data_IF_363724223891
#
_entry.id   IF_363724223891
#
_cell.length_a   1.000
_cell.length_b   1.000
_cell.length_c   1.000
_cell.angle_alpha   90.00
_cell.angle_beta   90.00
_cell.angle_gamma   90.00
#
_symmetry.space_group_name_H-M   'P 1'
#
loop_
_entity.id
_entity.type
_entity.pdbx_description
1 polymer ?
#
# COMPACT_ATOMS: atom_id res chain seq x y z
N UNK A 1 -43.96 -46.22 -50.52
CA UNK A 1 -43.35 -46.00 -49.05
C UNK A 1 -41.13 -46.18 -49.57
N UNK A 2 -40.87 -44.87 -49.86
CA UNK A 2 -39.29 -44.35 -48.85
C UNK A 2 -39.23 -43.32 -49.38
N UNK A 3 -39.18 -42.34 -48.20
CA UNK A 3 -38.83 -40.94 -48.05
C UNK A 3 -37.39 -40.71 -47.61
N UNK A 4 -36.73 -40.65 -48.79
CA UNK A 4 -35.03 -40.27 -48.60
C UNK A 4 -34.96 -38.90 -47.93
N UNK A 5 -34.94 -38.42 -46.30
CA UNK A 5 -34.87 -37.35 -45.96
C UNK A 5 -33.20 -37.56 -45.56
N UNK A 6 -32.47 -36.30 -46.57
CA UNK A 6 -31.45 -35.93 -46.18
C UNK A 6 -31.35 -35.32 -44.82
N UNK A 7 -30.95 -35.66 -43.92
CA UNK A 7 -30.59 -35.22 -42.38
C UNK A 7 -29.52 -34.81 -42.74
N UNK A 8 -29.64 -33.07 -43.05
CA UNK A 8 -28.49 -32.21 -42.37
C UNK A 8 -28.09 -32.31 -41.01
N UNK A 9 -26.75 -32.54 -40.70
CA UNK A 9 -26.07 -32.17 -39.67
C UNK A 9 -26.06 -30.81 -38.85
N UNK A 10 -26.46 -30.80 -37.83
CA UNK A 10 -26.45 -29.53 -37.27
C UNK A 10 -25.41 -29.99 -35.73
N UNK A 11 -24.49 -30.41 -36.41
CA UNK A 11 -23.60 -30.45 -34.99
C UNK A 11 -22.47 -29.56 -34.92
N UNK A 12 -23.25 -28.21 -34.44
CA UNK A 12 -22.97 -26.87 -33.92
C UNK A 12 -22.03 -27.27 -32.33
N UNK A 13 -21.30 -28.09 -32.48
CA UNK A 13 -19.98 -28.08 -31.20
C UNK A 13 -19.80 -27.12 -31.05
N UNK A 14 -19.91 -26.03 -29.85
CA UNK A 14 -19.85 -24.40 -29.41
C UNK A 14 -18.60 -24.76 -28.75
N UNK A 15 -17.50 -24.79 -29.54
CA UNK A 15 -16.04 -24.87 -28.93
C UNK A 15 -15.78 -24.06 -27.66
N UNK A 16 -17.04 -24.84 -26.37
CA UNK A 16 -16.58 -23.68 -24.91
C UNK A 16 -15.18 -23.93 -24.96
N UNK A 17 -14.51 -23.13 -25.17
CA UNK A 17 -12.98 -22.56 -24.85
C UNK A 17 -13.05 -22.39 -23.63
N UNK A 18 -12.17 -23.55 -22.89
CA UNK A 18 -11.81 -23.92 -21.55
C UNK A 18 -11.70 -22.91 -20.73
N UNK A 19 -12.61 -22.62 -19.98
CA UNK A 19 -12.77 -21.71 -18.73
C UNK A 19 -11.12 -21.51 -18.32
N UNK A 20 -10.37 -20.72 -18.52
CA UNK A 20 -9.17 -20.34 -18.23
C UNK A 20 -9.22 -20.67 -17.04
N UNK A 21 -9.01 -21.70 -15.79
CA UNK A 21 -8.85 -21.95 -14.75
C UNK A 21 -7.27 -21.44 -14.43
N UNK A 22 -6.94 -20.10 -13.88
CA UNK A 22 -5.95 -19.47 -13.66
C UNK A 22 -5.79 -20.22 -12.41
N UNK A 23 -4.22 -20.82 -12.61
CA UNK A 23 -3.83 -21.78 -11.49
C UNK A 23 -4.03 -21.28 -9.84
N UNK A 24 -4.05 -22.16 -8.82
CA UNK A 24 -4.01 -21.03 -7.83
C UNK A 24 -2.91 -20.62 -8.07
N UNK A 25 -2.63 -19.03 -7.61
CA UNK A 25 -1.68 -18.36 -7.17
C UNK A 25 -0.75 -18.84 -5.93
N UNK A 26 0.32 -19.14 -6.15
CA UNK A 26 1.21 -19.69 -5.05
C UNK A 26 2.02 -17.90 -4.76
N UNK A 27 1.85 -17.89 -3.00
CA UNK A 27 2.40 -17.16 -2.19
C UNK A 27 4.26 -17.18 -2.59
N UNK A 28 4.53 -16.09 -3.17
CA UNK A 28 5.80 -15.95 -3.10
C UNK A 28 6.65 -15.09 -1.66
N UNK A 29 7.43 -15.71 -1.14
CA UNK A 29 7.87 -14.91 0.15
C UNK A 29 8.90 -13.79 -0.13
N UNK A 30 8.77 -12.63 0.55
CA UNK A 30 9.82 -12.02 0.10
C UNK A 30 10.90 -11.84 1.85
N UNK A 31 11.62 -13.28 1.88
CA UNK A 31 12.41 -13.01 3.15
C UNK A 31 13.17 -11.79 3.55
N UNK A 32 13.76 -11.00 2.98
CA UNK A 32 14.15 -9.35 3.47
C UNK A 32 13.34 -9.04 3.90
N UNK A 33 12.33 -8.79 3.13
CA UNK A 33 10.82 -8.04 3.88
C UNK A 33 10.27 -8.64 5.17
N UNK A 34 10.27 -10.12 5.12
CA UNK A 34 10.15 -10.76 6.82
C UNK A 34 11.18 -10.48 7.74
N UNK A 35 12.44 -9.74 7.52
CA UNK A 35 13.83 -9.91 8.60
C UNK A 35 13.08 -8.52 8.63
N UNK A 36 13.05 -7.72 7.35
CA UNK A 36 13.24 -6.27 8.08
C UNK A 36 11.48 -5.88 9.53
N UNK A 37 10.31 -6.73 8.57
CA UNK A 37 9.20 -6.33 9.43
C UNK A 37 9.41 -6.66 10.96
N UNK A 38 10.35 -8.05 10.91
CA UNK A 38 10.69 -8.48 12.31
C UNK A 38 11.39 -7.40 13.27
N UNK A 39 12.49 -7.04 12.42
CA UNK A 39 13.09 -6.65 13.22
C UNK A 39 12.49 -5.09 13.86
N UNK A 40 11.51 -4.27 12.79
CA UNK A 40 11.01 -3.14 13.25
C UNK A 40 10.11 -3.36 14.52
N UNK A 41 9.63 -4.72 14.41
CA UNK A 41 8.56 -5.26 15.85
C UNK A 41 9.19 -5.42 17.11
N UNK A 42 10.37 -5.90 16.43
CA UNK A 42 11.44 -6.67 17.99
C UNK A 42 11.70 -5.21 18.35
N UNK A 43 11.99 -4.09 17.79
CA UNK A 43 12.68 -3.02 17.96
C UNK A 43 11.94 -1.76 18.65
N UNK A 44 10.75 -2.10 18.43
CA UNK A 44 9.29 -1.44 19.21
C UNK A 44 8.72 -2.09 19.97
N UNK A 45 9.57 -3.30 20.22
CA UNK A 45 9.21 -3.94 21.64
C UNK A 45 10.03 -3.56 22.69
N UNK A 46 11.42 -3.79 22.32
CA UNK A 46 12.52 -3.09 23.02
C UNK A 46 12.30 -1.50 23.18
N UNK A 47 11.62 -0.75 22.40
CA UNK A 47 11.24 1.08 22.87
C UNK A 47 10.55 1.02 23.94
N UNK A 48 9.46 -0.27 23.65
CA UNK A 48 8.24 -0.17 25.12
C UNK A 48 9.07 -0.32 26.26
N UNK A 49 9.82 -1.25 26.46
CA UNK A 49 10.55 -1.58 27.77
C UNK A 49 11.17 -0.15 28.02
N UNK A 50 11.98 0.47 27.26
CA UNK A 50 13.17 1.71 27.52
C UNK A 50 12.43 2.51 27.90
N UNK A 51 10.97 3.37 27.23
CA UNK A 51 9.79 3.97 27.29
C UNK A 51 9.77 3.78 29.09
N UNK A 52 9.54 2.72 29.59
CA UNK A 52 9.03 2.39 30.96
C UNK A 52 10.30 2.65 31.97
N UNK A 53 11.48 2.09 31.56
CA UNK A 53 12.29 1.53 32.51
C UNK A 53 13.59 2.88 32.49
N UNK A 54 14.09 3.73 31.29
CA UNK A 54 14.88 4.27 31.63
C UNK A 54 14.68 5.70 30.85
N UNK A 55 13.85 6.02 29.59
CA UNK A 55 13.19 7.14 28.99
C UNK A 55 12.75 7.91 29.60
N UNK A 56 13.28 9.76 29.20
CA UNK A 56 13.15 10.60 29.98
C UNK A 56 11.70 10.79 29.52
N UNK A 57 10.63 11.25 30.25
CA UNK A 57 8.95 11.22 29.66
C UNK A 57 8.94 12.08 28.71
N UNK A 58 9.82 13.52 28.86
CA UNK A 58 9.54 14.17 27.28
C UNK A 58 10.16 13.67 26.12
N UNK A 59 10.87 12.44 25.57
CA UNK A 59 11.15 11.83 24.73
C UNK A 59 10.05 10.39 24.20
N UNK A 60 9.44 10.16 25.22
CA UNK A 60 8.00 9.21 25.43
C UNK A 60 6.72 10.34 24.87
N UNK A 61 7.11 11.07 25.35
CA UNK A 61 5.72 12.50 25.07
C UNK A 61 5.83 12.94 23.49
N UNK A 62 7.24 12.96 22.87
CA UNK A 62 7.84 13.52 21.75
C UNK A 62 7.29 12.08 20.57
N UNK A 63 7.85 10.58 20.93
CA UNK A 63 7.37 10.05 20.28
C UNK A 63 5.60 9.77 20.33
N UNK A 64 5.20 10.10 21.26
CA UNK A 64 3.54 10.23 21.18
C UNK A 64 3.11 11.16 20.18
N UNK A 65 3.49 12.18 20.49
CA UNK A 65 3.27 13.59 19.57
C UNK A 65 3.00 13.17 17.90
N UNK A 66 4.60 12.48 18.09
CA UNK A 66 4.92 12.53 16.39
C UNK A 66 4.10 11.23 15.66
N UNK A 67 3.79 10.12 16.26
CA UNK A 67 2.87 9.34 16.06
C UNK A 67 2.07 9.64 14.96
N UNK A 68 1.34 10.41 16.31
CA UNK A 68 -0.52 11.90 16.29
C UNK A 68 -0.15 11.90 14.78
N UNK A 69 0.64 13.04 15.08
CA UNK A 69 1.10 13.77 13.56
C UNK A 69 1.39 12.77 12.52
N UNK A 70 2.19 12.24 12.15
CA UNK A 70 2.70 11.62 11.21
C UNK A 70 1.12 10.39 10.78
N UNK A 71 0.59 9.99 11.59
CA UNK A 71 -1.02 9.67 11.41
C UNK A 71 -2.18 10.90 10.64
N UNK A 72 -1.95 11.71 10.92
CA UNK A 72 -2.69 12.82 10.01
C UNK A 72 -2.15 12.86 8.86
N UNK A 73 -0.81 12.64 8.28
CA UNK A 73 -0.35 12.06 7.30
C UNK A 73 -0.52 11.32 6.10
N UNK A 74 -1.17 10.07 6.77
CA UNK A 74 -1.57 8.96 6.08
C UNK A 74 -3.46 9.44 5.75
N UNK A 75 -3.85 9.64 6.88
CA UNK A 75 -5.23 9.99 7.02
C UNK A 75 -5.36 10.92 6.54
N UNK A 76 -5.21 12.33 6.83
CA UNK A 76 -5.91 13.39 5.72
C UNK A 76 -4.89 13.53 4.27
N UNK A 77 -3.88 13.14 4.21
CA UNK A 77 -2.87 12.95 3.27
C UNK A 77 -3.21 11.60 2.34
N UNK A 78 -2.38 11.58 1.79
CA UNK A 78 -2.88 9.82 1.23
C UNK A 78 -4.19 9.40 1.16
N UNK A 79 -4.80 9.11 2.23
CA UNK A 79 -5.68 8.47 2.16
C UNK A 79 -7.30 9.85 2.00
N UNK A 80 -7.03 11.03 2.40
CA UNK A 80 -8.27 11.50 2.19
C UNK A 80 -7.97 12.33 0.75
N UNK A 81 -6.76 13.30 1.18
CA UNK A 81 -6.81 14.19 0.18
C UNK A 81 -6.15 13.94 -1.64
N UNK A 82 -5.06 12.95 -1.28
CA UNK A 82 -4.39 12.22 -2.70
C UNK A 82 -5.56 10.98 -3.29
N UNK A 83 -5.50 10.35 -2.67
CA UNK A 83 -6.57 8.96 -2.60
C UNK A 83 -7.96 8.96 -3.41
N UNK A 84 -8.60 10.09 -2.45
CA UNK A 84 -10.38 10.26 -2.79
C UNK A 84 -10.37 11.05 -2.96
N UNK A 85 -9.36 12.44 -2.72
CA UNK A 85 -9.63 13.86 -3.76
C UNK A 85 -10.88 14.32 -2.62
N UNK A 86 -10.77 14.37 -1.38
CA UNK A 86 -12.14 14.53 -1.11
C UNK A 86 -12.17 16.35 -0.43
N UNK A 87 -11.12 16.47 -0.39
CA UNK A 87 -11.06 18.44 -0.28
C UNK A 87 -9.56 18.38 -1.34
N UNK A 88 -9.49 19.93 -1.41
CA UNK A 88 -8.25 20.79 -2.35
C UNK A 88 -7.43 21.46 -1.03
N UNK A 89 -6.31 21.05 -1.36
CA UNK A 89 -5.18 21.83 -0.25
C UNK A 89 -4.16 23.03 -1.18
N UNK A 90 -4.22 24.03 -0.59
CA UNK A 90 -2.73 25.05 -1.15
C UNK A 90 -1.74 24.55 -0.89
N UNK A 91 -1.03 24.90 -1.44
CA UNK A 91 0.32 24.26 -1.48
C UNK A 91 1.43 24.29 -0.16
N UNK A 92 1.18 24.78 1.01
CA UNK A 92 1.73 25.14 2.08
C UNK A 92 1.25 23.84 3.09
N UNK A 93 -0.18 23.48 2.67
CA UNK A 93 -0.81 22.73 3.51
C UNK A 93 -0.28 21.00 2.75
N UNK A 94 0.06 21.52 1.39
CA UNK A 94 0.71 20.03 0.75
C UNK A 94 1.51 19.69 0.69
N UNK A 95 2.32 20.82 1.23
CA UNK A 95 4.15 20.21 1.55
C UNK A 95 3.93 19.46 3.50
N UNK A 96 3.23 20.37 3.66
CA UNK A 96 3.33 19.84 5.04
C UNK A 96 2.74 18.34 5.20
N UNK A 97 1.52 17.97 4.65
CA UNK A 97 0.79 16.86 4.53
C UNK A 97 1.85 15.86 3.99
N UNK A 98 2.81 16.47 3.05
CA UNK A 98 4.32 15.21 2.02
C UNK A 98 5.22 15.08 3.26
N UNK A 99 5.51 15.93 3.63
CA UNK A 99 6.52 15.77 5.01
C UNK A 99 5.77 14.81 5.87
N UNK A 100 4.61 14.80 6.80
CA UNK A 100 4.05 14.09 7.69
C UNK A 100 3.99 12.69 7.17
N UNK A 101 3.41 12.25 5.98
CA UNK A 101 3.74 11.26 5.17
C UNK A 101 4.64 10.25 4.91
N UNK A 102 6.19 11.35 4.58
CA UNK A 102 6.94 10.80 4.70
C UNK A 102 7.58 10.14 6.00
N UNK A 103 7.72 10.82 7.39
CA UNK A 103 8.22 10.22 8.21
C UNK A 103 7.31 9.10 8.78
N UNK A 104 5.87 8.69 8.26
CA UNK A 104 5.09 7.63 8.53
C UNK A 104 5.47 6.31 7.94
N UNK A 105 6.59 6.78 7.08
CA UNK A 105 6.98 5.52 6.03
C UNK A 105 5.96 4.33 5.79
N UNK A 106 5.20 5.07 5.01
CA UNK A 106 3.95 3.89 4.47
C UNK A 106 4.20 4.09 2.63
N UNK A 107 5.76 3.67 1.94
CA UNK A 107 5.92 3.77 0.42
C UNK A 107 5.45 5.54 0.54
N UNK A 108 5.69 6.40 -0.59
CA UNK A 108 5.35 7.49 -1.50
C UNK A 108 3.91 7.53 -1.66
N UNK A 109 3.40 8.59 -1.16
CA UNK A 109 2.08 9.32 -1.27
C UNK A 109 1.61 8.77 -2.93
N UNK A 110 2.40 8.77 -3.91
CA UNK A 110 2.01 8.10 -5.44
C UNK A 110 1.72 6.69 -5.10
N UNK A 111 2.77 5.62 -4.28
CA UNK A 111 2.72 4.17 -4.57
C UNK A 111 1.11 3.91 -3.56
N UNK A 112 0.60 4.61 -2.72
CA UNK A 112 0.24 4.43 -1.18
C UNK A 112 -1.48 4.89 -2.04
N UNK A 113 -1.34 5.72 -2.60
CA UNK A 113 -3.03 6.25 -3.14
C UNK A 113 -3.03 5.41 -4.55
N UNK A 114 -2.13 5.07 -5.56
CA UNK A 114 -2.33 4.19 -6.71
C UNK A 114 -2.84 3.02 -5.96
N UNK A 115 -2.23 2.37 -4.85
CA UNK A 115 -2.59 1.41 -4.36
C UNK A 115 -4.13 1.51 -3.71
N UNK A 116 -4.06 2.01 -3.04
CA UNK A 116 -5.55 2.29 -2.42
C UNK A 116 -6.58 2.76 -3.12
N UNK A 117 -6.78 3.09 -4.26
CA UNK A 117 -7.66 3.64 -5.53
C UNK A 117 -7.70 2.17 -6.01
N UNK A 118 -6.93 1.16 -6.29
CA UNK A 118 -6.88 -0.53 -6.22
C UNK A 118 -7.58 -0.99 -5.42
N UNK A 119 -7.39 -1.13 -4.28
CA UNK A 119 -7.63 -1.76 -3.02
C UNK A 119 -9.49 -1.64 -3.64
N UNK A 120 -10.09 0.03 -3.38
CA UNK A 120 -11.34 0.38 -3.43
C UNK A 120 -12.22 -0.28 -5.00
N UNK A 121 -11.41 -0.26 -6.20
CA UNK A 121 -11.84 -0.92 -7.14
C UNK A 121 -11.94 -2.46 -7.50
N UNK A 122 -10.75 -2.31 -6.74
CA UNK A 122 -11.05 -4.25 -7.10
C UNK A 122 -11.00 -4.93 -5.89
N UNK A 123 -11.77 -4.45 -4.25
CA UNK A 123 -11.98 -5.43 -3.22
C UNK A 123 -12.42 -6.82 -3.15
N UNK A 124 -11.36 -7.22 -1.76
CA UNK A 124 -11.53 -8.67 -1.99
C UNK A 124 -11.81 -9.47 -3.21
N UNK A 125 -10.78 -9.04 -4.26
CA UNK A 125 -10.24 -9.80 -5.20
C UNK A 125 -8.98 -10.29 -5.89
N UNK A 126 -8.51 -10.29 -6.38
CA UNK A 126 -6.74 -11.03 -6.61
C UNK A 126 -6.16 -9.63 -7.15
N UNK A 127 -6.92 -8.44 -7.62
CA UNK A 127 -6.33 -7.20 -7.86
C UNK A 127 -6.35 -6.21 -6.35
N UNK A 128 -6.54 -6.45 -5.57
CA UNK A 128 -6.99 -5.83 -4.05
C UNK A 128 -5.41 -6.36 -3.62
N UNK A 129 -4.71 -5.31 -3.70
CA UNK A 129 -3.31 -5.38 -2.79
C UNK A 129 -3.19 -6.48 -1.14
N UNK A 130 -4.62 -5.88 -0.27
CA UNK A 130 -4.57 -6.83 0.96
C UNK A 130 -5.85 -7.34 0.91
N UNK A 131 -6.01 -8.31 0.54
CA UNK A 131 -7.44 -8.81 0.16
C UNK A 131 -7.66 -10.07 1.11
N UNK A 132 -8.89 -9.35 1.40
CA UNK A 132 -9.30 -9.45 3.19
C UNK A 132 -9.65 -11.28 3.06
N UNK A 133 -10.19 -11.54 1.93
CA UNK A 133 -10.20 -13.41 1.80
C UNK A 133 -9.33 -14.05 1.72
N UNK A 134 -8.14 -13.58 1.97
CA UNK A 134 -6.99 -14.50 2.14
C UNK A 134 -6.53 -14.39 3.66
N UNK A 135 -7.08 -13.92 3.93
CA UNK A 135 -7.16 -14.30 5.84
C UNK A 135 -6.61 -12.80 7.02
N UNK A 136 -6.62 -12.61 8.11
CA UNK A 136 -6.40 -11.76 8.87
C UNK A 136 -5.06 -11.70 8.66
N UNK A 137 -4.17 -12.24 8.85
CA UNK A 137 -2.51 -12.19 9.06
C UNK A 137 -2.26 -11.57 7.42
N UNK A 138 -2.61 -12.10 6.08
CA UNK A 138 -2.51 -11.61 4.59
C UNK A 138 -2.81 -10.28 4.71
N UNK A 139 -3.86 -9.76 5.42
CA UNK A 139 -4.53 -8.13 5.27
C UNK A 139 -3.90 -7.46 6.33
N UNK A 140 -3.63 -7.83 7.22
CA UNK A 140 -2.58 -6.65 8.02
C UNK A 140 -1.31 -6.96 7.82
N UNK A 141 -0.24 -7.69 7.93
CA UNK A 141 1.19 -7.47 7.73
C UNK A 141 1.65 -8.64 6.68
N UNK A 142 1.06 -9.57 6.23
CA UNK A 142 1.56 -11.03 5.28
C UNK A 142 1.55 -10.07 3.62
N UNK A 143 0.59 -9.26 3.55
CA UNK A 143 0.60 -8.85 2.09
C UNK A 143 2.15 -8.08 1.60
N UNK A 144 2.29 -7.38 3.01
CA UNK A 144 3.89 -6.61 2.78
C UNK A 144 5.46 -7.28 2.55
N UNK A 145 5.18 -8.79 3.29
CA UNK A 145 6.37 -9.85 2.94
C UNK A 145 6.15 -11.01 1.84
N UNK A 146 4.89 -11.09 0.73
CA UNK A 146 4.88 -11.34 -0.58
C UNK A 146 5.10 -10.51 -1.72
N UNK A 147 5.02 -11.17 -2.37
CA UNK A 147 5.26 -10.84 -4.21
C UNK A 147 4.12 -10.38 -4.67
N UNK A 148 3.61 -9.63 -5.17
CA UNK A 148 2.07 -8.62 -5.18
C UNK A 148 1.61 -10.28 -6.22
N UNK A 149 0.39 -10.19 -6.10
CA UNK A 149 -0.26 -10.88 -7.29
C UNK A 149 0.11 -10.48 -8.94
N UNK A 150 0.25 -11.00 -10.02
CA UNK A 150 0.07 -10.53 -10.99
C UNK A 150 -1.09 -9.54 -11.73
N UNK A 151 -2.46 -9.73 -10.83
CA UNK A 151 -3.72 -9.08 -10.99
C UNK A 151 -3.32 -7.79 -10.93
N UNK A 152 -3.09 -7.26 -9.61
CA UNK A 152 -2.55 -5.79 -8.70
C UNK A 152 -1.56 -5.17 -10.10
N UNK A 153 -1.03 -5.59 -10.78
CA UNK A 153 -0.13 -4.99 -11.66
C UNK A 153 -0.76 -4.93 -12.96
N UNK A 154 -2.05 -5.70 -13.35
CA UNK A 154 -2.61 -5.65 -14.47
C UNK A 154 -3.39 -4.44 -14.16
N UNK A 155 -4.40 -4.70 -13.93
CA UNK A 155 -5.12 -3.84 -13.11
C UNK A 155 -4.79 -2.55 -12.19
N UNK A 156 -3.68 -2.56 -12.38
CA UNK A 156 -2.92 -1.11 -11.71
C UNK A 156 -2.61 -0.43 -12.75
N UNK A 157 -2.29 -0.89 -13.62
CA UNK A 157 -2.13 0.19 -14.81
C UNK A 157 -3.69 1.29 -15.40
N UNK A 158 -4.64 0.27 -15.44
CA UNK A 158 -5.90 1.22 -15.30
C UNK A 158 -6.67 1.91 -14.49
N UNK A 159 -5.18 2.00 -13.22
CA UNK A 159 -6.08 3.24 -12.01
C UNK A 159 -4.97 4.59 -12.86
N UNK A 160 -6.05 5.59 -12.80
CA UNK A 160 -5.82 6.89 -13.17
C UNK A 160 -4.82 7.19 -12.16
N UNK A 161 -3.64 8.35 -12.44
CA UNK A 161 -2.73 8.40 -11.30
C UNK A 161 -1.63 10.00 -11.99
N UNK A 162 -2.40 10.57 -13.12
CA UNK A 162 -2.04 11.69 -13.52
C UNK A 162 -2.23 13.09 -13.09
N UNK A 163 -3.25 13.02 -12.13
CA UNK A 163 -3.47 13.94 -10.94
C UNK A 163 -2.57 14.25 -9.91
N UNK A 164 -1.92 12.94 -9.49
CA UNK A 164 -0.34 12.82 -8.39
C UNK A 164 0.34 12.95 -8.94
N UNK A 165 0.76 12.61 -10.33
CA UNK A 165 1.88 13.31 -11.26
C UNK A 165 2.15 14.47 -11.46
N UNK A 166 0.89 15.91 -11.26
CA UNK A 166 0.88 16.69 -11.91
C UNK A 166 1.02 17.51 -10.75
N UNK A 167 1.15 17.29 -9.68
CA UNK A 167 1.51 17.78 -8.42
C UNK A 167 3.08 17.70 -8.28
N UNK A 168 3.85 19.20 -8.45
CA UNK A 168 5.09 18.78 -8.05
C UNK A 168 5.37 18.49 -7.21
N UNK A 169 5.44 18.65 -5.68
CA UNK A 169 5.24 18.19 -4.62
C UNK A 169 5.29 16.32 -4.00
N UNK A 170 4.27 16.22 -4.90
CA UNK A 170 4.29 14.25 -4.60
C UNK A 170 4.89 13.99 -6.35
N UNK A 171 5.55 14.49 -7.23
CA UNK A 171 6.37 14.30 -7.87
C UNK A 171 7.49 14.42 -7.12
N UNK A 172 8.21 15.24 -6.60
CA UNK A 172 9.28 15.48 -5.62
C UNK A 172 9.67 14.23 -4.97
N UNK A 173 8.62 13.87 -4.11
CA UNK A 173 8.74 12.96 -2.98
C UNK A 173 8.78 11.71 -3.63
N UNK A 174 7.68 11.45 -4.63
CA UNK A 174 8.02 9.71 -5.56
C UNK A 174 10.00 9.93 -5.80
N UNK A 175 10.45 10.65 -6.25
CA UNK A 175 11.59 10.55 -7.04
C UNK A 175 12.57 10.90 -5.94
N UNK A 176 12.65 11.80 -4.88
CA UNK A 176 13.62 11.65 -3.63
C UNK A 176 13.20 10.72 -1.96
N UNK A 177 12.82 9.77 -3.09
CA UNK A 177 11.86 8.93 -2.00
C UNK A 177 12.81 8.67 -0.69
N UNK A 178 13.59 7.54 -0.84
CA UNK A 178 14.70 7.16 -0.06
C UNK A 178 15.34 7.89 0.87
N UNK A 179 16.13 8.73 0.69
CA UNK A 179 17.07 9.82 0.88
C UNK A 179 16.09 10.79 1.78
N UNK A 180 14.43 11.48 1.52
CA UNK A 180 13.72 12.16 2.07
C UNK A 180 13.52 11.22 3.70
N UNK A 181 12.75 9.90 3.48
CA UNK A 181 12.53 8.39 4.48
C UNK A 181 14.22 8.69 5.26
N UNK A 182 15.18 8.71 5.26
CA UNK A 182 16.63 8.38 5.46
C UNK A 182 16.36 9.68 6.61
N UNK A 183 16.39 10.88 6.42
CA UNK A 183 16.50 12.14 6.89
C UNK A 183 15.23 12.37 7.81
N UNK A 184 13.81 12.05 7.38
CA UNK A 184 12.88 12.40 7.98
C UNK A 184 12.27 11.80 9.37
N UNK A 185 12.20 10.37 8.47
CA UNK A 185 11.86 9.02 9.44
C UNK A 185 13.16 8.54 10.45
N UNK A 186 13.90 8.80 10.24
CA UNK A 186 15.32 7.90 11.03
C UNK A 186 16.07 9.09 11.62
N UNK A 187 16.46 9.88 11.37
CA UNK A 187 17.52 10.76 11.56
C UNK A 187 17.10 11.53 12.49
N UNK A 188 15.97 12.79 12.19
CA UNK A 188 15.33 13.90 12.67
C UNK A 188 14.86 13.28 13.58
N UNK A 189 13.86 12.17 13.84
CA UNK A 189 13.27 11.97 14.94
C UNK A 189 14.74 10.85 16.46
N UNK A 190 15.13 10.71 15.49
CA UNK A 190 16.31 9.77 16.45
C UNK A 190 17.46 11.74 17.24
N UNK A 191 18.02 12.34 16.40
CA UNK A 191 18.65 13.57 17.11
C UNK A 191 17.85 14.23 17.43
N UNK A 192 16.67 14.86 17.75
CA UNK A 192 15.27 15.60 18.65
C UNK A 192 15.82 15.30 19.88
N UNK A 193 15.62 14.01 20.66
CA UNK A 193 15.88 13.95 22.07
C UNK A 193 16.84 13.10 22.07
N UNK A 194 18.34 13.38 21.67
CA UNK A 194 19.70 13.30 22.10
C UNK A 194 19.43 14.32 22.90
N UNK A 195 19.86 15.65 22.74
CA UNK A 195 20.08 17.06 23.57
C UNK A 195 18.92 17.54 24.11
#
# INVERSE_FOLDING_TARGET
MDKSEKNISCDNEVDEQPINKKRPYKLDIVWLNVILCSIVHLSALYGVYLAITSAKLITTVFAICLYQITAIGVTAGSHRLYSHRAFKAKWPLRLIIIVLNTIAFQNSVYEWARDHRLHHKYSDTDADPHNSKRGFFFSHVGWLMCRKHPDIFEKGRGIDTSDLLADPIVAFQKKYFWPLITVACFIVPTLIPVY
#
